data_IF_743509833794
#
_entry.id   IF_743509833794
#
_cell.length_a   1.000
_cell.length_b   1.000
_cell.length_c   1.000
_cell.angle_alpha   90.00
_cell.angle_beta   90.00
_cell.angle_gamma   90.00
#
_symmetry.space_group_name_H-M   'P 1'
#
loop_
_entity.id
_entity.type
_entity.pdbx_description
1 polymer ?
#
# COMPACT_ATOMS: atom_id res chain seq x y z
N UNK A 1 3.95 -6.65 16.64
CA UNK A 1 2.75 -5.38 15.94
C UNK A 1 4.12 -4.50 14.94
N UNK A 2 5.39 -4.21 16.03
CA UNK A 2 6.72 -3.37 14.52
C UNK A 2 7.18 -4.22 13.77
N UNK A 3 7.03 -5.79 13.24
CA UNK A 3 7.40 -5.89 12.43
C UNK A 3 6.55 -5.97 11.32
N UNK A 4 5.32 -5.74 11.15
CA UNK A 4 4.08 -5.90 9.83
C UNK A 4 4.33 -4.38 9.55
N UNK A 5 4.57 -3.10 10.23
CA UNK A 5 4.76 -2.13 9.96
C UNK A 5 6.25 -1.33 9.05
N UNK A 6 7.40 -2.51 9.92
CA UNK A 6 8.24 -2.32 9.25
C UNK A 6 8.66 -3.00 7.98
N UNK A 7 7.34 -4.03 7.99
CA UNK A 7 7.77 -4.04 6.55
C UNK A 7 6.53 -3.91 5.46
N UNK A 8 5.82 -3.17 5.90
CA UNK A 8 5.21 -2.15 4.83
C UNK A 8 6.32 -0.61 4.55
N UNK A 9 6.86 -0.41 5.60
CA UNK A 9 7.90 0.98 5.01
C UNK A 9 8.97 -0.27 4.24
N UNK A 10 8.97 -1.01 4.12
CA UNK A 10 10.16 -1.01 3.13
C UNK A 10 9.90 -1.84 1.95
N UNK A 11 8.10 -1.38 1.85
CA UNK A 11 7.73 -1.78 0.42
C UNK A 11 8.13 -0.62 -0.68
N UNK A 12 8.46 -0.89 -1.59
CA UNK A 12 8.53 0.09 -2.75
C UNK A 12 7.04 0.47 -3.01
N UNK A 13 6.86 1.59 -4.07
CA UNK A 13 5.76 2.53 -4.36
C UNK A 13 4.82 1.47 -5.11
N UNK A 14 5.10 0.41 -6.16
CA UNK A 14 4.54 -0.11 -7.06
C UNK A 14 3.88 -1.68 -6.07
N UNK A 15 5.12 -2.79 -5.26
CA UNK A 15 4.52 -3.04 -4.77
C UNK A 15 3.45 -2.83 -3.49
N UNK A 16 3.63 -1.68 -3.11
CA UNK A 16 2.88 -1.02 -2.06
C UNK A 16 1.47 -0.68 -2.55
N UNK A 17 1.09 -0.17 -3.26
CA UNK A 17 0.04 0.39 -3.99
C UNK A 17 -0.72 -1.25 -4.88
N UNK A 18 0.19 -2.32 -5.73
CA UNK A 18 -0.39 -3.60 -5.78
C UNK A 18 -0.91 -4.13 -4.57
N UNK A 19 -0.43 -4.40 -3.63
CA UNK A 19 -1.03 -5.21 -2.62
C UNK A 19 -2.13 -4.49 -1.74
N UNK A 20 -2.54 -2.99 -1.63
CA UNK A 20 -3.25 -2.10 -1.28
C UNK A 20 -4.70 -2.70 -2.18
N UNK A 21 -4.39 -2.71 -3.22
CA UNK A 21 -5.23 -3.34 -4.51
C UNK A 21 -6.08 -4.23 -4.65
N UNK A 22 -4.98 -5.32 -3.70
CA UNK A 22 -5.48 -7.04 -4.28
C UNK A 22 -6.13 -7.17 -2.34
N UNK A 23 -5.17 -6.43 -1.67
CA UNK A 23 -6.37 -6.74 -0.27
C UNK A 23 -7.44 -6.00 0.05
N UNK A 24 -7.87 -5.22 -0.80
CA UNK A 24 -9.09 -4.01 -0.01
C UNK A 24 -10.19 -4.61 -0.99
N UNK A 25 -9.76 -5.64 -1.94
CA UNK A 25 -11.32 -6.19 -2.67
C UNK A 25 -11.60 -7.29 -1.84
N UNK A 26 -10.80 -7.77 -0.88
CA UNK A 26 -11.23 -9.03 0.21
C UNK A 26 -11.27 -8.93 1.42
N UNK A 27 -10.86 -7.60 2.17
CA UNK A 27 -11.64 -7.05 3.84
C UNK A 27 -10.74 -5.33 4.05
N UNK A 28 -11.55 -4.50 3.58
CA UNK A 28 -11.42 -3.32 3.86
C UNK A 28 -10.99 -2.70 5.45
N UNK A 29 -11.35 -3.82 6.18
CA UNK A 29 -11.25 -3.45 8.00
C UNK A 29 -9.64 -4.40 8.40
N UNK A 30 -9.45 -4.67 7.64
CA UNK A 30 -8.12 -5.27 7.82
C UNK A 30 -6.85 -4.55 8.22
N UNK A 31 -6.69 -4.36 9.88
CA UNK A 31 -5.60 -3.68 9.96
C UNK A 31 -4.32 -3.98 9.33
N UNK A 32 -3.92 -4.77 8.36
CA UNK A 32 -2.93 -4.56 7.27
C UNK A 32 -2.95 -3.53 6.05
N UNK A 33 -4.47 -4.01 6.02
CA UNK A 33 -4.95 -2.66 4.85
C UNK A 33 -5.04 -1.17 5.41
N UNK A 34 -5.43 -1.09 6.45
CA UNK A 34 -4.96 0.12 7.02
C UNK A 34 -3.31 0.94 7.42
N UNK A 35 -3.08 -0.59 7.57
CA UNK A 35 -0.97 0.36 7.63
C UNK A 35 -0.61 0.16 6.01
N UNK A 36 -1.22 -0.27 4.83
CA UNK A 36 -0.81 0.26 3.72
C UNK A 36 -1.41 1.23 3.06
N UNK A 37 -2.72 1.58 3.84
CA UNK A 37 -3.07 3.15 3.24
C UNK A 37 -2.55 4.11 4.16
N UNK A 38 -2.03 4.30 5.08
CA UNK A 38 -1.47 5.05 5.91
C UNK A 38 -0.29 5.14 5.11
N UNK A 39 0.23 4.30 4.68
CA UNK A 39 1.59 4.47 4.07
C UNK A 39 1.50 5.12 2.79
N UNK A 40 0.68 5.00 2.09
CA UNK A 40 0.57 5.43 1.28
C UNK A 40 -0.07 7.22 1.02
N UNK A 41 -0.83 7.12 2.25
CA UNK A 41 -0.73 8.51 2.19
C UNK A 41 0.40 9.35 2.71
N UNK A 42 1.39 8.62 3.47
CA UNK A 42 2.73 9.78 4.17
C UNK A 42 3.88 9.32 2.70
N UNK A 43 3.79 8.62 1.92
CA UNK A 43 4.41 9.00 0.94
C UNK A 43 3.99 10.10 -0.28
N UNK A 44 2.97 10.44 -0.47
CA UNK A 44 2.26 11.99 -0.80
C UNK A 44 2.44 11.09 -2.36
N UNK A 45 2.06 9.90 -2.74
CA UNK A 45 2.02 9.57 -4.03
C UNK A 45 1.16 9.88 -4.76
N UNK A 46 2.30 10.82 -5.97
CA UNK A 46 1.02 11.32 -6.91
C UNK A 46 0.26 9.89 -7.75
N UNK A 47 -0.77 11.41 -8.41
CA UNK A 47 -1.86 10.22 -9.32
C UNK A 47 -1.00 9.27 -10.39
N UNK A 48 0.13 9.91 -10.73
CA UNK A 48 1.22 9.15 -12.29
C UNK A 48 1.96 8.16 -11.69
N UNK A 49 2.22 8.05 -10.52
CA UNK A 49 3.01 6.65 -9.90
C UNK A 49 1.97 5.90 -9.38
N UNK A 50 0.22 6.25 -9.01
CA UNK A 50 -0.43 5.21 -8.80
C UNK A 50 -0.97 4.49 -10.22
N UNK A 51 -0.83 5.55 -11.12
CA UNK A 51 -1.05 4.89 -12.93
C UNK A 51 -0.14 4.26 -13.47
N UNK A 52 0.89 4.12 -13.02
CA UNK A 52 2.01 3.83 -13.44
C UNK A 52 2.43 2.66 -12.44
N UNK A 53 2.19 1.95 -11.17
CA UNK A 53 1.52 0.71 -10.47
C UNK A 53 0.86 0.11 -11.32
N UNK A 54 -0.03 0.11 -11.92
CA UNK A 54 -1.26 -0.77 -12.49
C UNK A 54 -0.57 -0.70 -13.87
N UNK A 55 0.38 -0.73 -14.65
CA UNK A 55 0.32 -1.17 -15.95
C UNK A 55 1.65 -2.37 -15.96
N UNK A 56 2.20 -2.41 -14.44
CA UNK A 56 3.19 -3.42 -14.31
C UNK A 56 2.75 -4.81 -13.88
#
# INVERSE_FOLDING_TARGET
MRDIRDAVHALDNCFLINKFNAASVHSPDDEFIQLLLEEIISRELTIEEVLHAELH
#
